data_IF_661850106199
#
_entry.id   IF_661850106199
#
_cell.length_a   1.000
_cell.length_b   1.000
_cell.length_c   1.000
_cell.angle_alpha   90.00
_cell.angle_beta   90.00
_cell.angle_gamma   90.00
#
_symmetry.space_group_name_H-M   'P 1'
#
loop_
_entity.id
_entity.type
_entity.pdbx_description
1 polymer ?
#
# COMPACT_ATOMS: atom_id res chain seq x y z
N UNK A 1 28.08 -63.54 26.37
CA UNK A 1 27.65 -62.45 27.04
C UNK A 1 27.37 -61.60 25.85
N UNK A 2 26.17 -61.56 25.23
CA UNK A 2 26.21 -60.75 24.12
C UNK A 2 25.16 -59.14 24.35
N UNK A 3 26.07 -58.43 23.48
CA UNK A 3 26.44 -57.25 23.88
C UNK A 3 25.27 -57.07 22.71
N UNK A 4 23.65 -56.05 23.78
CA UNK A 4 22.66 -55.65 22.45
C UNK A 4 23.42 -54.23 22.12
N UNK A 5 22.93 -53.25 20.98
CA UNK A 5 23.65 -52.34 20.11
C UNK A 5 22.47 -51.77 19.72
N UNK A 6 21.31 -51.05 20.73
CA UNK A 6 20.67 -49.95 20.25
C UNK A 6 21.10 -49.23 19.17
N UNK A 7 20.76 -49.07 18.28
CA UNK A 7 20.98 -48.01 17.22
C UNK A 7 19.89 -47.25 17.23
N UNK A 8 19.83 -46.27 18.35
CA UNK A 8 18.88 -44.62 18.17
C UNK A 8 18.44 -43.96 17.03
N UNK A 9 17.82 -44.11 16.01
CA UNK A 9 17.22 -43.21 14.63
C UNK A 9 17.01 -42.18 15.38
N UNK A 10 17.65 -41.05 15.39
CA UNK A 10 17.00 -39.39 15.79
C UNK A 10 16.46 -39.65 13.87
N UNK A 11 15.26 -39.48 13.51
CA UNK A 11 14.47 -38.99 12.68
C UNK A 11 14.06 -37.69 12.81
N UNK A 12 14.95 -36.81 12.67
CA UNK A 12 14.79 -35.13 12.31
C UNK A 12 13.69 -34.72 11.51
N UNK A 13 12.58 -35.07 11.82
CA UNK A 13 11.33 -34.02 11.31
C UNK A 13 11.53 -32.64 11.42
N UNK A 14 12.13 -32.32 9.58
CA UNK A 14 11.75 -31.46 9.61
C UNK A 14 10.04 -30.75 9.00
N UNK A 15 9.88 -29.90 10.39
CA UNK A 15 9.06 -29.50 10.63
C UNK A 15 9.03 -28.15 9.61
N UNK A 16 8.48 -28.37 8.10
CA UNK A 16 8.33 -26.92 7.14
C UNK A 16 6.68 -26.56 7.96
N UNK A 17 7.25 -25.23 8.56
CA UNK A 17 6.03 -24.57 9.33
C UNK A 17 5.96 -23.39 8.26
N UNK A 18 4.49 -23.57 7.96
CA UNK A 18 4.12 -22.33 7.58
C UNK A 18 4.41 -21.25 8.26
N UNK A 19 4.43 -20.32 7.54
CA UNK A 19 5.05 -18.22 8.02
C UNK A 19 4.10 -17.95 8.05
N UNK A 20 2.88 -18.29 9.32
CA UNK A 20 1.76 -16.90 8.94
C UNK A 20 2.22 -15.68 9.82
N UNK A 21 1.61 -14.93 9.45
CA UNK A 21 2.04 -13.35 9.65
C UNK A 21 0.61 -12.74 10.38
N UNK A 22 0.33 -12.08 11.41
CA UNK A 22 -0.83 -11.92 12.09
C UNK A 22 -0.56 -10.27 12.17
N UNK A 23 -2.12 -9.48 11.73
CA UNK A 23 -1.80 -8.00 12.50
C UNK A 23 -2.86 -8.07 12.56
N UNK A 24 -3.14 -6.83 14.01
CA UNK A 24 -4.58 -6.51 14.13
C UNK A 24 -4.19 -4.99 14.91
N UNK A 25 -6.02 -4.46 14.37
CA UNK A 25 -5.69 -2.91 14.57
C UNK A 25 -7.42 -2.64 15.00
N UNK A 26 -7.11 -2.04 16.06
CA UNK A 26 -9.00 -1.00 16.78
C UNK A 26 -8.84 0.17 17.05
N UNK A 27 -7.08 0.93 16.89
CA UNK A 27 -6.85 2.30 17.40
C UNK A 27 -7.12 3.47 16.24
N UNK A 28 -6.93 3.35 15.38
CA UNK A 28 -6.50 4.00 13.93
C UNK A 28 -7.64 3.64 12.52
N UNK A 29 -7.50 1.93 12.28
CA UNK A 29 -8.30 1.90 11.51
C UNK A 29 -10.06 2.50 11.30
N UNK A 30 -10.27 3.04 10.20
CA UNK A 30 -11.44 3.93 9.86
C UNK A 30 -12.04 4.95 10.53
N UNK A 31 -12.40 4.96 12.09
CA UNK A 31 -12.69 5.34 12.99
C UNK A 31 -12.45 4.34 14.24
N UNK A 32 -11.31 5.15 15.52
CA UNK A 32 -11.25 4.45 16.30
C UNK A 32 -11.94 3.81 17.34
N UNK A 33 -11.99 2.97 17.64
CA UNK A 33 -12.73 1.93 18.89
C UNK A 33 -14.12 1.47 18.26
N UNK A 34 -14.28 2.08 17.02
CA UNK A 34 -15.91 1.64 16.30
C UNK A 34 -15.24 0.45 15.30
N UNK A 35 -14.37 0.76 14.76
CA UNK A 35 -14.03 -0.94 13.65
C UNK A 35 -12.65 -1.25 14.24
N UNK A 36 -12.24 -2.48 13.72
CA UNK A 36 -11.51 -3.41 14.10
C UNK A 36 -11.04 -4.24 12.56
N UNK A 37 -9.49 -4.18 12.29
CA UNK A 37 -9.33 -4.94 10.90
C UNK A 37 -8.53 -6.12 11.95
N UNK A 38 -8.71 -7.43 11.11
CA UNK A 38 -7.65 -8.45 11.48
C UNK A 38 -7.20 -8.98 10.39
N UNK A 39 -5.74 -9.44 10.12
CA UNK A 39 -5.26 -9.27 9.01
C UNK A 39 -4.18 -10.72 9.13
N UNK A 40 -4.07 -11.61 8.27
CA UNK A 40 -3.48 -12.80 8.49
C UNK A 40 -2.88 -13.37 6.56
N UNK A 41 -1.36 -13.22 6.82
CA UNK A 41 -0.48 -13.83 5.57
C UNK A 41 -0.36 -14.98 5.82
N UNK A 42 -0.76 -15.98 5.21
CA UNK A 42 -0.28 -17.23 5.07
C UNK A 42 0.93 -17.48 4.13
N UNK A 43 2.27 -18.04 4.15
CA UNK A 43 3.05 -17.77 3.04
C UNK A 43 3.39 -19.25 3.24
N UNK A 44 3.73 -20.13 2.28
CA UNK A 44 4.15 -21.32 1.85
C UNK A 44 5.14 -21.17 0.84
N UNK A 45 5.85 -22.35 -0.16
CA UNK A 45 7.01 -22.27 -0.91
C UNK A 45 6.62 -21.60 -2.01
N UNK A 46 5.11 -21.50 -3.02
CA UNK A 46 4.67 -21.43 -3.76
C UNK A 46 4.08 -19.98 -3.93
N UNK A 47 3.37 -19.83 -3.02
CA UNK A 47 2.15 -19.02 -2.54
C UNK A 47 2.12 -17.72 -1.10
N UNK A 48 1.65 -17.05 -1.27
CA UNK A 48 0.96 -15.77 -0.16
C UNK A 48 -0.08 -15.37 -0.13
N UNK A 49 -0.51 -15.60 0.41
CA UNK A 49 -1.93 -14.88 0.77
C UNK A 49 -2.33 -14.18 1.79
N UNK A 50 -2.40 -13.14 1.50
CA UNK A 50 -3.30 -12.33 2.27
C UNK A 50 -4.78 -11.97 2.60
N UNK A 51 -5.35 -12.24 3.75
CA UNK A 51 -6.86 -12.52 3.80
C UNK A 51 -7.52 -11.66 5.48
N UNK A 52 -8.14 -10.82 4.74
CA UNK A 52 -8.78 -9.64 6.13
C UNK A 52 -10.21 -9.78 6.44
N UNK A 53 -10.65 -9.54 8.10
CA UNK A 53 -11.92 -9.44 8.14
C UNK A 53 -11.83 -8.16 8.76
N UNK A 54 -12.80 -7.42 8.70
CA UNK A 54 -13.40 -5.96 8.82
C UNK A 54 -14.35 -6.26 9.81
N UNK A 55 -14.21 -5.93 11.46
CA UNK A 55 -14.98 -5.90 12.38
C UNK A 55 -15.58 -4.58 12.77
N UNK A 56 -17.22 -4.54 12.96
CA UNK A 56 -17.86 -3.47 13.76
C UNK A 56 -17.93 -3.53 15.24
N UNK A 57 -17.40 -2.46 15.90
CA UNK A 57 -18.15 -2.28 17.47
C UNK A 57 -20.22 -2.33 17.35
N UNK A 58 -20.47 -3.24 18.46
CA UNK A 58 -22.04 -3.55 18.79
C UNK A 58 -21.92 -3.73 20.15
N UNK A 59 -21.98 -2.32 20.99
CA UNK A 59 -21.96 -2.72 22.69
C UNK A 59 -20.24 -2.99 22.92
N UNK A 60 -20.48 -4.05 23.38
CA UNK A 60 -18.95 -4.62 23.90
C UNK A 60 -18.64 -5.56 23.47
N UNK A 61 -19.37 -5.99 22.36
CA UNK A 61 -18.91 -7.07 21.34
C UNK A 61 -18.40 -6.43 19.69
N UNK A 62 -17.72 -7.25 19.04
CA UNK A 62 -16.98 -7.23 17.62
C UNK A 62 -17.90 -8.34 17.07
N UNK A 63 -18.45 -7.69 16.01
CA UNK A 63 -19.36 -8.64 14.42
C UNK A 63 -18.15 -8.28 13.55
N UNK A 64 -18.28 -8.75 13.00
CA UNK A 64 -17.47 -9.10 10.84
C UNK A 64 -18.51 -8.73 10.22
N UNK A 65 -18.14 -7.44 9.26
CA UNK A 65 -19.06 -6.80 8.56
C UNK A 65 -18.20 -7.12 7.06
N UNK A 66 -17.14 -7.38 6.86
CA UNK A 66 -16.58 -8.00 6.07
C UNK A 66 -15.44 -9.04 5.45
N UNK A 67 -15.13 -9.81 4.74
CA UNK A 67 -13.87 -10.66 4.56
C UNK A 67 -13.50 -10.22 3.04
N UNK A 68 -11.66 -10.18 3.01
CA UNK A 68 -11.34 -10.15 1.91
C UNK A 68 -10.24 -11.18 1.95
N UNK A 69 -9.57 -11.44 0.46
CA UNK A 69 -7.97 -12.38 0.21
C UNK A 69 -7.93 -11.60 -0.97
N UNK A 70 -6.37 -11.77 -0.87
CA UNK A 70 -5.36 -11.90 -2.79
C UNK A 70 -3.97 -12.61 -2.33
N UNK A 71 -3.39 -12.92 -3.65
CA UNK A 71 -1.66 -13.31 -3.55
C UNK A 71 -1.15 -11.90 -3.50
N UNK A 72 -0.41 -12.35 -2.69
CA UNK A 72 0.89 -11.53 -2.69
C UNK A 72 1.79 -11.71 -2.89
N UNK A 73 3.38 -10.89 -3.36
CA UNK A 73 4.34 -11.23 -3.49
C UNK A 73 5.13 -11.94 -2.63
N UNK A 74 5.80 -13.49 -2.51
CA UNK A 74 6.03 -14.32 -1.68
C UNK A 74 7.26 -13.66 -0.32
N UNK A 75 8.27 -12.96 -1.11
CA UNK A 75 9.36 -12.24 -0.36
C UNK A 75 9.41 -11.24 0.29
N UNK A 76 8.41 -10.62 0.43
CA UNK A 76 7.95 -8.89 1.00
C UNK A 76 6.70 -9.23 2.08
N UNK A 77 7.87 -8.59 3.49
CA UNK A 77 6.61 -9.09 5.04
C UNK A 77 4.96 -7.87 4.69
N UNK A 78 4.71 -8.76 5.87
CA UNK A 78 3.14 -8.16 5.67
C UNK A 78 3.14 -7.05 6.66
N UNK A 79 3.30 -5.43 5.78
CA UNK A 79 2.72 -4.34 6.17
C UNK A 79 1.72 -3.81 6.17
N UNK A 80 1.81 -2.83 6.93
CA UNK A 80 0.18 -2.45 6.95
C UNK A 80 0.22 -0.71 7.77
N UNK A 81 -0.53 -0.30 7.07
CA UNK A 81 -1.44 1.08 7.33
C UNK A 81 -2.72 1.36 7.56
N UNK A 82 -2.74 2.16 8.69
CA UNK A 82 -4.17 1.77 8.47
C UNK A 82 -4.52 3.43 9.82
N UNK A 83 -3.85 4.45 9.84
CA UNK A 83 -3.63 6.18 10.06
C UNK A 83 -3.54 6.87 9.07
N UNK A 84 -3.96 6.58 8.13
CA UNK A 84 -3.96 7.82 6.91
C UNK A 84 -5.18 7.93 6.46
N UNK A 85 -5.90 8.92 6.31
CA UNK A 85 -6.95 9.46 5.41
C UNK A 85 -6.30 9.75 4.21
N UNK A 86 -6.62 9.36 3.14
CA UNK A 86 -5.75 9.55 2.13
C UNK A 86 -7.05 10.46 0.73
N UNK A 87 -8.20 10.15 1.38
CA UNK A 87 -9.05 10.87 0.53
C UNK A 87 -9.75 12.51 1.04
N UNK A 88 -8.92 12.44 2.46
CA UNK A 88 -9.76 13.56 3.29
C UNK A 88 -11.25 13.42 3.13
N UNK A 89 -12.00 12.16 3.71
CA UNK A 89 -13.36 12.24 4.04
C UNK A 89 -13.50 11.71 5.65
N UNK A 90 -12.06 12.09 6.42
CA UNK A 90 -12.76 11.94 7.94
C UNK A 90 -12.59 10.45 8.00
N UNK A 91 -12.10 9.27 7.36
CA UNK A 91 -12.24 8.07 7.55
C UNK A 91 -10.52 7.60 7.55
N UNK A 92 -10.20 6.97 8.39
CA UNK A 92 -8.97 6.27 7.96
C UNK A 92 -8.71 5.07 7.17
N UNK A 93 -7.99 5.01 5.90
CA UNK A 93 -8.39 3.81 4.71
C UNK A 93 -7.07 2.83 5.50
N UNK A 94 -7.33 1.60 4.21
CA UNK A 94 -6.61 0.26 4.88
C UNK A 94 -5.29 0.40 3.55
N UNK A 95 -4.13 0.38 3.84
CA UNK A 95 -3.07 0.03 2.92
C UNK A 95 -2.00 -1.26 3.33
N UNK A 96 -2.22 -2.72 2.34
CA UNK A 96 -1.76 -3.42 2.73
C UNK A 96 -0.72 -3.74 1.76
N UNK A 97 0.84 -3.95 2.04
CA UNK A 97 1.90 -3.97 1.33
C UNK A 97 1.72 -5.27 0.39
N UNK A 98 1.36 -4.81 -0.85
CA UNK A 98 1.79 -6.23 -1.96
C UNK A 98 2.85 -6.69 -2.48
N UNK A 99 4.28 -5.64 -2.81
CA UNK A 99 5.36 -5.86 -3.54
C UNK A 99 6.18 -4.75 -3.64
N UNK A 100 7.30 -5.01 -4.17
CA UNK A 100 8.39 -3.88 -3.93
C UNK A 100 9.56 -3.81 -4.69
N UNK A 101 9.23 -2.76 -5.75
CA UNK A 101 10.25 -2.91 -6.87
C UNK A 101 11.57 -1.68 -6.51
N UNK A 102 12.15 -0.93 -7.72
CA UNK A 102 13.46 -0.32 -7.55
C UNK A 102 14.46 -0.28 -6.56
N UNK A 103 14.75 -1.46 -6.27
CA UNK A 103 15.33 -1.97 -4.90
C UNK A 103 14.79 -1.26 -3.59
N UNK A 104 13.76 -1.59 -3.49
CA UNK A 104 12.46 -1.01 -1.86
C UNK A 104 12.31 0.34 -1.80
N UNK A 105 12.75 0.96 -3.22
CA UNK A 105 12.04 2.40 -3.21
C UNK A 105 11.06 2.85 -3.16
N UNK A 106 10.51 1.96 -4.29
CA UNK A 106 9.06 1.49 -4.39
C UNK A 106 8.02 0.98 -3.66
N UNK A 107 7.63 1.27 -2.83
CA UNK A 107 6.51 -0.16 -2.06
C UNK A 107 5.05 0.14 -2.71
N UNK A 108 4.93 -1.03 -3.60
CA UNK A 108 3.35 -1.37 -4.14
C UNK A 108 2.47 -2.16 -3.08
N UNK A 109 1.27 -1.29 -2.89
CA UNK A 109 0.31 -1.67 -1.86
C UNK A 109 -1.17 -1.66 -2.55
N UNK A 110 -1.38 -2.24 -1.76
CA UNK A 110 -3.32 -2.45 -2.13
C UNK A 110 -4.37 -1.51 -1.28
N UNK A 111 -4.82 -0.46 -1.90
CA UNK A 111 -5.07 0.43 -1.17
C UNK A 111 -7.07 0.07 -1.08
N UNK A 112 -7.41 0.59 0.13
CA UNK A 112 -8.89 0.40 0.33
C UNK A 112 -9.83 0.92 1.12
N UNK A 113 -10.16 1.78 0.42
CA UNK A 113 -10.51 3.08 1.10
C UNK A 113 -12.18 2.62 1.68
N UNK A 114 -12.68 3.23 2.78
CA UNK A 114 -13.82 3.36 3.69
C UNK A 114 -14.98 3.62 2.92
N UNK A 115 -16.05 2.99 2.65
CA UNK A 115 -17.33 3.60 2.28
C UNK A 115 -18.37 4.09 3.14
N UNK A 116 -18.49 5.01 3.88
CA UNK A 116 -19.59 4.98 5.06
C UNK A 116 -21.72 4.82 4.67
N UNK A 117 -21.32 5.09 3.20
CA UNK A 117 -22.93 4.50 2.98
C UNK A 117 -23.10 3.00 3.43
N UNK A 118 -22.01 2.08 2.52
CA UNK A 118 -21.95 0.81 2.10
C UNK A 118 -21.38 0.10 3.73
N UNK A 119 -20.93 0.78 4.36
CA UNK A 119 -20.17 0.51 5.77
C UNK A 119 -19.15 -0.64 5.52
N UNK A 120 -18.51 -0.49 4.46
CA UNK A 120 -17.73 -1.49 3.51
C UNK A 120 -16.01 -0.77 3.37
N UNK A 121 -15.05 -1.87 3.12
CA UNK A 121 -14.07 -1.02 2.33
C UNK A 121 -14.10 -1.69 1.24
N UNK A 122 -13.86 -0.80 0.11
CA UNK A 122 -13.76 -0.66 -1.05
C UNK A 122 -12.37 -0.60 -1.59
N UNK A 123 -11.86 -2.06 -2.34
CA UNK A 123 -10.55 -1.94 -3.01
C UNK A 123 -10.55 -0.81 -4.42
N UNK A 124 -9.43 -0.24 -4.30
CA UNK A 124 -8.69 0.74 -5.34
C UNK A 124 -7.80 -0.31 -6.33
N UNK A 125 -8.56 -0.46 -7.50
CA UNK A 125 -8.13 -1.52 -8.37
C UNK A 125 -6.80 -1.38 -8.97
N UNK A 126 -6.77 -0.04 -9.06
CA UNK A 126 -5.11 -0.21 -9.96
C UNK A 126 -4.54 0.92 -9.09
N UNK A 127 -4.36 0.82 -7.29
CA UNK A 127 -3.50 0.89 -6.56
C UNK A 127 -2.30 0.39 -6.55
N UNK A 128 -1.84 -0.58 -7.21
CA UNK A 128 -0.48 -0.99 -7.33
C UNK A 128 0.30 -0.65 -8.70
N UNK A 129 -0.50 0.23 -9.65
CA UNK A 129 0.05 0.95 -10.47
C UNK A 129 1.19 2.36 -10.00
N UNK A 130 0.65 2.80 -8.59
CA UNK A 130 1.55 3.73 -8.37
C UNK A 130 1.43 3.69 -6.66
N UNK A 131 3.13 2.99 -6.86
CA UNK A 131 3.66 2.71 -5.68
C UNK A 131 3.80 4.19 -4.17
N UNK A 132 4.07 4.10 -3.30
CA UNK A 132 4.00 5.16 -2.28
C UNK A 132 3.12 5.90 -2.20
N UNK A 133 1.96 5.60 -1.91
CA UNK A 133 0.89 6.31 -1.96
C UNK A 133 0.95 7.18 -0.45
N UNK A 134 0.51 8.63 -0.86
CA UNK A 134 0.21 9.55 0.50
C UNK A 134 -0.80 10.46 0.45
N UNK A 135 -1.37 11.28 1.24
CA UNK A 135 -2.24 12.58 1.22
C UNK A 135 -1.65 13.63 1.11
N UNK A 136 -1.44 14.51 0.29
CA UNK A 136 -1.45 15.66 -0.18
C UNK A 136 -2.41 16.53 0.39
N UNK A 137 -1.93 17.16 1.56
CA UNK A 137 -2.69 18.29 2.07
C UNK A 137 -2.69 19.75 1.21
N UNK A 138 -1.76 19.79 0.28
CA UNK A 138 -1.70 21.55 -0.56
C UNK A 138 -2.91 21.07 -1.61
N UNK A 139 -2.96 20.34 -2.01
CA UNK A 139 -3.06 19.93 -2.93
C UNK A 139 -4.80 18.94 -3.28
N UNK A 140 -5.02 18.47 -1.68
CA UNK A 140 -6.23 17.58 -1.17
C UNK A 140 -6.61 16.20 -1.94
N UNK A 141 -5.27 15.95 -2.18
CA UNK A 141 -5.26 14.62 -3.08
C UNK A 141 -4.17 13.18 -2.73
N UNK A 142 -4.32 12.52 -3.42
CA UNK A 142 -3.41 11.60 -3.45
C UNK A 142 -2.22 11.72 -4.22
N UNK A 143 -1.34 11.54 -3.81
CA UNK A 143 0.56 11.45 -4.47
C UNK A 143 1.12 10.16 -4.40
N UNK A 144 1.45 9.57 -5.70
CA UNK A 144 2.23 9.00 -5.43
C UNK A 144 3.58 9.12 -6.15
N UNK A 145 4.33 8.67 -5.56
CA UNK A 145 5.98 8.33 -5.54
C UNK A 145 6.79 7.50 -6.46
N UNK A 146 7.09 7.53 -7.64
CA UNK A 146 7.89 6.53 -7.99
C UNK A 146 8.97 6.91 -8.86
N UNK A 147 10.45 5.71 -8.22
CA UNK A 147 11.74 5.63 -9.02
C UNK A 147 11.76 4.86 -10.08
N UNK A 148 12.37 5.26 -11.29
CA UNK A 148 13.15 4.40 -12.67
C UNK A 148 14.07 4.38 -12.81
N UNK A 149 14.76 5.30 -12.47
CA UNK A 149 16.14 6.09 -12.96
C UNK A 149 16.52 7.44 -13.24
N UNK A 150 14.83 8.17 -12.88
CA UNK A 150 14.83 9.34 -12.80
C UNK A 150 13.20 9.24 -11.30
N UNK A 151 12.79 10.43 -11.07
CA UNK A 151 11.54 10.05 -10.32
C UNK A 151 10.41 11.29 -10.57
N UNK A 152 9.11 10.29 -10.79
CA UNK A 152 8.23 11.02 -10.88
C UNK A 152 7.19 11.04 -9.38
N UNK A 153 6.34 12.21 -9.76
CA UNK A 153 5.22 12.83 -8.78
C UNK A 153 4.06 12.80 -9.52
N UNK A 154 3.33 11.45 -9.30
CA UNK A 154 1.97 11.71 -9.63
C UNK A 154 0.85 12.54 -8.58
N UNK A 155 -0.33 12.98 -9.05
CA UNK A 155 -1.02 13.68 -8.00
C UNK A 155 -2.98 13.36 -8.97
N UNK A 156 -3.32 12.32 -7.92
CA UNK A 156 -4.14 11.63 -8.59
C UNK A 156 -5.49 11.51 -7.48
N UNK A 157 -6.65 11.62 -8.06
CA UNK A 157 -8.01 11.61 -7.26
C UNK A 157 -8.70 9.94 -7.49
N UNK A 158 -9.62 9.52 -6.38
CA UNK A 158 -10.16 8.59 -6.84
C UNK A 158 -10.90 9.17 -7.37
N UNK A 159 -12.09 8.09 -8.32
CA UNK A 159 -12.78 7.86 -9.04
C UNK A 159 -13.29 6.58 -9.09
N UNK A 160 -14.45 6.64 -8.99
CA UNK A 160 -15.40 5.21 -8.66
C UNK A 160 -14.39 4.88 -7.32
N UNK A 161 -13.87 3.54 -7.86
CA UNK A 161 -12.64 2.17 -7.54
C UNK A 161 -11.42 2.49 -7.83
N UNK A 162 -10.87 3.34 -8.58
CA UNK A 162 -9.45 3.50 -9.63
C UNK A 162 -9.22 5.07 -8.73
N UNK A 163 -7.64 5.55 -8.95
CA UNK A 163 -6.78 6.33 -8.92
C UNK A 163 -6.96 7.24 -10.47
N UNK A 164 -7.03 8.06 -10.50
CA UNK A 164 -7.07 9.02 -12.01
C UNK A 164 -6.08 9.83 -11.65
N UNK A 165 -4.62 9.93 -12.83
CA UNK A 165 -3.92 11.28 -12.46
C UNK A 165 -5.06 12.41 -13.56
N UNK A 166 -4.32 13.85 -12.77
CA UNK A 166 -4.70 14.92 -12.73
C UNK A 166 -3.50 15.74 -13.27
N UNK A 167 -2.17 15.43 -12.69
CA UNK A 167 -1.12 16.46 -12.64
C UNK A 167 0.20 14.87 -12.57
N UNK A 168 1.27 15.65 -12.96
CA UNK A 168 2.62 14.89 -12.44
C UNK A 168 3.43 15.98 -12.51
N UNK A 169 5.09 15.94 -11.97
CA UNK A 169 5.70 16.58 -12.05
C UNK A 169 7.07 15.43 -11.92
N UNK A 170 7.96 15.78 -13.06
CA UNK A 170 8.96 13.88 -13.35
C UNK A 170 10.70 14.88 -13.46
N UNK A 171 11.37 14.31 -12.83
CA UNK A 171 12.73 14.80 -12.77
C UNK A 171 13.22 13.72 -13.45
N UNK A 172 13.85 14.29 -14.80
CA UNK A 172 15.02 13.13 -15.30
C UNK A 172 16.48 14.30 -15.70
N UNK A 173 17.29 13.94 -15.87
CA UNK A 173 18.25 14.21 -17.00
C UNK A 173 18.60 16.00 -16.45
N UNK A 174 18.56 16.02 -15.14
CA UNK A 174 18.91 17.54 -14.12
C UNK A 174 17.88 18.69 -15.18
N UNK A 175 16.11 17.85 -14.99
CA UNK A 175 15.52 18.91 -15.85
C UNK A 175 14.09 18.26 -14.43
N UNK A 176 13.17 19.31 -14.69
CA UNK A 176 12.12 18.73 -14.16
C UNK A 176 10.95 19.39 -15.59
N UNK A 177 9.89 18.02 -15.43
CA UNK A 177 8.72 18.39 -16.77
C UNK A 177 7.14 18.26 -15.31
N UNK A 178 6.91 19.46 -15.82
CA UNK A 178 5.32 19.53 -15.49
C UNK A 178 4.56 19.37 -16.15
N UNK A 179 3.61 18.69 -16.03
CA UNK A 179 2.70 17.80 -16.78
C UNK A 179 0.93 18.38 -15.90
N UNK A 180 0.02 18.49 -17.12
CA UNK A 180 -1.56 18.74 -16.55
C UNK A 180 -2.02 17.18 -17.15
N UNK A 181 -2.48 16.43 -16.73
CA UNK A 181 -2.96 15.20 -17.24
C UNK A 181 -4.97 15.71 -17.24
N UNK A 182 -5.35 15.62 -18.49
CA UNK A 182 -6.65 15.26 -19.07
C UNK A 182 -6.82 14.65 -20.18
N UNK A 183 -7.94 14.09 -19.88
CA UNK A 183 -8.13 12.85 -20.42
C UNK A 183 -7.13 11.77 -21.03
N UNK A 184 -6.55 11.54 -20.39
CA UNK A 184 -5.26 10.48 -20.29
C UNK A 184 -4.07 11.12 -20.65
N UNK A 185 -4.41 11.93 -21.69
CA UNK A 185 -3.05 13.30 -22.43
C UNK A 185 -2.62 13.68 -21.22
N UNK A 186 -1.22 14.14 -21.63
CA UNK A 186 -0.06 14.66 -20.73
C UNK A 186 0.20 15.83 -21.24
N UNK A 187 0.06 17.17 -21.24
CA UNK A 187 0.38 18.25 -21.22
C UNK A 187 1.52 18.91 -20.93
N UNK A 188 2.52 19.08 -21.46
CA UNK A 188 3.42 19.87 -21.05
C UNK A 188 3.49 21.34 -20.46
N UNK A 189 2.99 21.92 -18.84
CA UNK A 189 3.54 23.11 -18.51
C UNK A 189 4.23 23.54 -19.07
N UNK A 190 5.51 23.32 -17.98
CA UNK A 190 6.69 23.71 -17.96
C UNK A 190 7.69 22.43 -17.94
N UNK A 191 8.75 22.88 -18.63
CA UNK A 191 10.42 22.45 -18.50
C UNK A 191 11.38 23.24 -17.53
N UNK A 192 12.15 22.94 -17.22
CA UNK A 192 13.14 23.71 -16.38
C UNK A 192 14.33 23.46 -16.27
N UNK A 193 15.90 23.27 -16.46
CA UNK A 193 17.20 22.78 -15.69
C UNK A 193 16.58 22.95 -14.33
N UNK A 194 16.79 21.77 -13.16
CA UNK A 194 16.78 21.43 -12.04
C UNK A 194 18.32 20.56 -11.27
N UNK A 195 18.44 21.14 -10.55
CA UNK A 195 19.92 20.41 -9.52
C UNK A 195 19.28 19.92 -8.63
N UNK A 196 19.11 18.43 -8.17
CA UNK A 196 18.85 18.03 -6.97
C UNK A 196 20.55 17.57 -6.20
N UNK A 197 20.50 18.13 -5.54
CA UNK A 197 21.92 17.63 -4.32
C UNK A 197 21.56 16.36 -3.78
N UNK A 198 20.04 15.76 -3.73
CA UNK A 198 19.75 14.12 -2.77
C UNK A 198 19.38 13.54 -4.18
N UNK A 199 19.38 13.88 -5.13
CA UNK A 199 19.18 12.79 -6.54
C UNK A 199 17.70 12.27 -6.32
N UNK A 200 16.73 12.51 -5.58
CA UNK A 200 15.34 12.14 -5.28
C UNK A 200 15.08 13.72 -4.82
N UNK A 201 13.87 14.12 -5.95
CA UNK A 201 13.07 15.14 -5.17
C UNK A 201 11.37 14.53 -5.19
N UNK A 202 10.44 15.26 -4.21
CA UNK A 202 9.47 14.84 -4.19
C UNK A 202 8.63 16.43 -4.04
N UNK A 203 7.40 16.29 -5.01
CA UNK A 203 6.73 17.64 -5.13
C UNK A 203 5.59 17.48 -4.62
N UNK A 204 5.48 18.97 -4.17
CA UNK A 204 3.81 19.30 -3.32
C UNK A 204 2.85 20.06 -4.55
N UNK A 205 3.49 20.08 -5.22
CA UNK A 205 2.53 20.85 -6.26
C UNK A 205 3.33 20.60 -7.62
N UNK A 206 2.39 20.85 -9.09
CA UNK A 206 2.79 20.88 -10.28
C UNK A 206 2.32 21.90 -10.63
N UNK A 207 1.85 22.79 -10.50
CA UNK A 207 1.65 24.15 -11.19
C UNK A 207 1.00 24.99 -9.98
N UNK A 208 1.69 25.90 -10.19
CA UNK A 208 3.43 26.00 -9.53
C UNK A 208 3.97 24.83 -9.60
N UNK A 209 5.00 24.59 -9.64
CA UNK A 209 5.97 23.31 -9.44
C UNK A 209 6.53 23.47 -8.14
N UNK A 210 6.57 23.20 -7.15
CA UNK A 210 7.18 22.86 -5.63
C UNK A 210 7.11 22.04 -4.76
N UNK A 211 8.42 21.83 -4.32
CA UNK A 211 8.92 20.70 -3.34
C UNK A 211 8.06 20.29 -1.92
#
# INVERSE_FOLDING_TARGET
>A
MNRIIIILLFISGFSFGQNTEFFSDSKTIIKPGKYKINITRKNNKTESVVSFNLLRKSGSNWSKIQSGSFKKQTDFPLLVTTDEDLNNDGYNDLKISYAQAARGANEIEKLFVFNPKKQKLTEIINSQEYPNLHYNARRNCITSYMFYGGNVTYFLNIKQDKLEGFGKVEFSNDSIYSYKIKSKQEILLKKEAYKSNDGAVFFSNFDPVEE
#
